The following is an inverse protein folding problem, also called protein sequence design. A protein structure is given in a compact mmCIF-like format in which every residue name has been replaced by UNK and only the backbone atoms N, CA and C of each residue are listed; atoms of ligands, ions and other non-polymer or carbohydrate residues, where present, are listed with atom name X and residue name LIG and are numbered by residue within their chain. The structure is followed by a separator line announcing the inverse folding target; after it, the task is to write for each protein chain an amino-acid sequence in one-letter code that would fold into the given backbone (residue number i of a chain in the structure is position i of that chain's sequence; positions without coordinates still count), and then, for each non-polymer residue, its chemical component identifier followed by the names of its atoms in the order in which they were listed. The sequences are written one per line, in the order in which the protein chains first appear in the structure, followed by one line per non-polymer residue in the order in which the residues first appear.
data_IF_688393433349
#
_entry.id   IF_688393433349
#
_cell.length_a   1.000
_cell.length_b   1.000
_cell.length_c   1.000
_cell.angle_alpha   90.00
_cell.angle_beta   90.00
_cell.angle_gamma   90.00
#
_symmetry.space_group_name_H-M   'P 1'
#
loop_
_entity.id
_entity.type
_entity.pdbx_description
1 polymer ?
#
# COMPACT_ATOMS: atom_id res chain seq x y z
N UNK A 1 28.02 25.72 -20.34
CA UNK A 1 28.12 25.08 -21.86
C UNK A 1 28.02 23.75 -21.57
N UNK A 2 29.60 23.23 -20.62
CA UNK A 2 29.37 21.79 -20.75
C UNK A 2 28.17 20.92 -19.87
N UNK A 3 28.29 21.83 -18.88
CA UNK A 3 27.24 20.89 -18.32
C UNK A 3 25.65 20.78 -18.25
N UNK A 4 25.24 21.76 -19.40
CA UNK A 4 23.95 21.55 -19.98
C UNK A 4 24.07 20.33 -21.34
N UNK A 5 25.30 20.18 -22.36
CA UNK A 5 24.95 19.54 -23.03
C UNK A 5 25.12 17.93 -22.21
N UNK A 6 26.12 18.05 -21.28
CA UNK A 6 25.82 16.80 -20.50
C UNK A 6 24.87 15.96 -20.25
N UNK A 7 24.34 16.93 -19.50
CA UNK A 7 22.59 16.49 -19.24
C UNK A 7 21.63 16.13 -20.02
N UNK A 8 21.81 16.86 -21.50
CA UNK A 8 21.16 16.04 -22.51
C UNK A 8 21.39 14.76 -22.87
N UNK A 9 22.87 14.51 -23.15
CA UNK A 9 23.25 13.33 -23.63
C UNK A 9 23.13 12.61 -22.43
N UNK A 10 23.30 12.88 -21.20
CA UNK A 10 22.36 11.20 -20.36
C UNK A 10 20.68 11.40 -20.33
N UNK A 11 20.30 12.36 -20.59
CA UNK A 11 19.09 12.58 -20.78
C UNK A 11 18.50 11.55 -21.85
N UNK A 12 19.07 11.58 -23.25
CA UNK A 12 18.79 10.75 -24.39
C UNK A 12 19.07 9.36 -23.75
N UNK A 13 20.12 8.94 -23.42
CA UNK A 13 20.54 7.23 -23.10
C UNK A 13 19.56 7.33 -22.28
N UNK A 14 19.07 7.80 -21.07
CA UNK A 14 18.24 7.37 -20.01
C UNK A 14 16.42 7.28 -20.85
N UNK A 15 16.20 8.19 -21.57
CA UNK A 15 14.78 8.16 -22.32
C UNK A 15 14.72 7.37 -23.58
N UNK A 16 15.55 7.46 -24.61
CA UNK A 16 15.60 6.71 -26.09
C UNK A 16 16.38 5.32 -25.68
N UNK A 17 17.49 4.92 -25.28
CA UNK A 17 18.68 4.14 -24.97
C UNK A 17 17.63 3.16 -24.32
N UNK A 18 17.62 3.64 -22.69
CA UNK A 18 17.19 2.67 -21.59
C UNK A 18 15.98 2.72 -21.13
N UNK A 19 15.20 3.70 -21.77
CA UNK A 19 13.64 4.13 -21.09
C UNK A 19 12.97 2.83 -21.05
N UNK A 20 12.71 1.67 -22.14
CA UNK A 20 11.79 0.49 -22.24
C UNK A 20 12.17 -0.84 -21.01
N UNK A 21 13.34 -0.47 -21.09
CA UNK A 21 13.97 -1.39 -20.10
C UNK A 21 13.63 -0.75 -18.64
N UNK A 22 13.94 0.51 -18.74
CA UNK A 22 13.69 0.84 -16.92
C UNK A 22 12.23 0.89 -16.74
N UNK A 23 11.51 1.32 -17.73
CA UNK A 23 9.97 0.66 -17.71
C UNK A 23 9.27 -0.14 -17.17
N UNK A 24 9.83 -1.49 -17.71
CA UNK A 24 9.88 -2.83 -17.76
C UNK A 24 10.18 -3.63 -16.13
N UNK A 25 11.28 -2.54 -15.67
CA UNK A 25 11.78 -2.89 -14.13
C UNK A 25 10.69 -2.19 -13.57
N UNK A 26 10.45 -1.18 -13.43
CA UNK A 26 9.60 -0.03 -12.28
C UNK A 26 8.19 -1.00 -12.83
N UNK A 27 7.87 -1.48 -13.73
CA UNK A 27 6.75 -2.21 -13.67
C UNK A 27 6.65 -3.48 -12.73
N UNK A 28 7.55 -4.30 -13.43
CA UNK A 28 8.18 -5.00 -12.06
C UNK A 28 8.06 -5.08 -10.41
N UNK A 29 8.83 -3.90 -10.18
CA UNK A 29 8.85 -3.62 -9.11
C UNK A 29 7.71 -3.38 -7.84
N UNK A 30 6.66 -2.35 -8.81
CA UNK A 30 5.81 -1.46 -8.77
C UNK A 30 4.30 -2.86 -8.75
N UNK A 31 4.31 -3.87 -9.82
CA UNK A 31 3.16 -4.95 -9.54
C UNK A 31 3.81 -5.87 -8.16
N UNK A 32 3.47 -5.72 -7.15
CA UNK A 32 3.75 -6.50 -5.86
C UNK A 32 2.31 -7.58 -6.46
N UNK A 33 2.11 -9.17 -6.71
CA UNK A 33 1.48 -9.52 -6.31
C UNK A 33 0.94 -9.90 -5.16
N UNK A 34 -0.03 -8.99 -4.55
CA UNK A 34 -0.89 -8.96 -3.10
C UNK A 34 -1.36 -10.41 -3.61
N UNK A 35 -1.16 -11.73 -2.74
CA UNK A 35 -1.56 -12.82 -2.39
C UNK A 35 -3.11 -12.37 -2.03
N UNK A 36 -4.15 -13.45 -2.23
CA UNK A 36 -5.08 -12.91 -1.72
C UNK A 36 -5.34 -13.27 -0.73
N UNK A 37 -6.43 -12.45 0.68
CA UNK A 37 -6.90 -13.10 1.64
C UNK A 37 -7.37 -14.37 1.32
N UNK A 38 -6.73 -15.60 1.94
CA UNK A 38 -7.76 -16.57 1.89
C UNK A 38 -8.10 -16.96 3.83
N UNK A 39 -9.43 -16.56 4.10
CA UNK A 39 -9.80 -16.65 5.59
C UNK A 39 -9.43 -18.29 5.63
N UNK A 40 -9.20 -18.31 7.36
CA UNK A 40 -8.51 -19.83 7.98
C UNK A 40 -9.92 -20.55 8.02
N UNK A 41 -9.86 -22.01 7.86
CA UNK A 41 -11.00 -23.05 7.79
C UNK A 41 -11.71 -22.93 9.46
N UNK A 42 -12.85 -23.31 9.48
CA UNK A 42 -13.67 -22.65 11.02
C UNK A 42 -12.95 -24.24 11.42
N UNK A 43 -12.62 -23.85 13.17
CA UNK A 43 -12.20 -25.21 14.02
C UNK A 43 -13.99 -25.30 14.63
N UNK A 44 -14.35 -26.88 14.51
CA UNK A 44 -15.26 -27.95 14.69
C UNK A 44 -15.31 -28.39 15.24
N UNK A 45 -15.92 -28.67 16.55
CA UNK A 45 -16.60 -30.11 17.48
C UNK A 45 -16.44 -31.34 16.77
N UNK A 46 -16.28 -32.45 17.48
CA UNK A 46 -17.48 -34.06 16.84
C UNK A 46 -18.36 -33.86 16.81
N UNK A 47 -19.36 -32.85 17.91
CA UNK A 47 -20.85 -32.85 17.22
C UNK A 47 -21.34 -31.79 16.04
N UNK A 48 -20.06 -31.18 15.36
CA UNK A 48 -20.12 -30.11 14.48
C UNK A 48 -20.67 -28.81 14.74
N UNK A 49 -20.46 -28.35 16.03
CA UNK A 49 -20.23 -27.18 16.43
C UNK A 49 -18.89 -26.15 16.02
N UNK A 50 -19.42 -24.99 15.70
CA UNK A 50 -18.25 -24.00 15.54
C UNK A 50 -17.55 -23.70 16.83
N UNK A 51 -16.26 -23.94 17.12
CA UNK A 51 -15.60 -23.26 18.39
C UNK A 51 -14.82 -21.95 17.79
N UNK A 52 -14.46 -21.92 16.33
CA UNK A 52 -13.59 -20.61 15.74
C UNK A 52 -13.50 -20.71 14.63
N UNK A 53 -14.06 -18.99 14.33
CA UNK A 53 -14.05 -18.80 12.67
C UNK A 53 -13.51 -17.23 12.29
N UNK A 54 -12.88 -17.54 11.52
CA UNK A 54 -12.49 -15.75 11.31
C UNK A 54 -13.29 -15.28 10.70
N UNK A 55 -13.33 -13.47 10.82
CA UNK A 55 -14.75 -12.71 10.31
C UNK A 55 -13.80 -11.75 10.32
N UNK A 56 -14.28 -10.84 8.81
CA UNK A 56 -13.67 -9.73 8.24
C UNK A 56 -14.24 -8.70 9.68
N UNK A 57 -12.70 -7.75 9.73
CA UNK A 57 -13.28 -6.47 10.79
C UNK A 57 -12.48 -5.74 10.38
N UNK A 58 -13.01 -4.02 10.30
CA UNK A 58 -12.37 -2.87 9.76
C UNK A 58 -11.54 -2.88 11.13
N UNK A 59 -10.52 -2.02 10.90
CA UNK A 59 -9.83 -0.89 11.65
C UNK A 59 -9.57 0.43 10.96
N UNK A 60 -9.91 1.74 11.63
CA UNK A 60 -10.01 2.91 11.36
C UNK A 60 -8.92 3.17 11.71
N UNK A 61 -7.89 3.52 10.78
CA UNK A 61 -6.72 4.40 10.88
C UNK A 61 -6.55 5.59 9.99
N UNK A 62 -5.81 6.42 10.66
CA UNK A 62 -6.04 8.40 10.64
C UNK A 62 -4.72 8.43 11.19
N UNK A 63 -3.86 9.22 10.34
CA UNK A 63 -2.08 9.29 10.18
C UNK A 63 -2.59 10.98 10.51
N UNK A 64 -1.57 10.96 11.86
CA UNK A 64 -1.90 12.42 12.47
C UNK A 64 -1.43 13.50 11.83
N UNK A 65 -0.58 13.17 10.72
CA UNK A 65 0.02 14.69 10.40
C UNK A 65 -0.96 14.89 9.04
N UNK A 66 -1.86 14.67 8.69
CA UNK A 66 -2.82 14.74 7.45
C UNK A 66 -3.89 15.71 7.94
N UNK A 67 -3.79 16.18 9.60
CA UNK A 67 -4.75 16.97 9.53
C UNK A 67 -4.38 18.27 10.29
N UNK A 68 -4.55 19.34 10.23
CA UNK A 68 -4.50 20.64 10.80
C UNK A 68 -4.73 20.65 11.86
N UNK A 69 -5.28 20.07 12.74
CA UNK A 69 -6.06 20.07 14.26
C UNK A 69 -5.33 19.29 15.33
N UNK A 70 -5.42 19.69 16.57
CA UNK A 70 -4.82 18.57 17.84
C UNK A 70 -5.45 17.49 18.15
N UNK A 71 -4.38 15.94 17.92
CA UNK A 71 -4.23 14.99 18.54
C UNK A 71 -5.84 14.70 18.85
N UNK A 72 -6.21 15.53 20.10
CA UNK A 72 -7.56 15.32 20.66
C UNK A 72 -8.61 15.79 20.09
N UNK A 73 -8.91 16.76 19.84
CA UNK A 73 -9.52 16.98 18.72
C UNK A 73 -10.27 16.11 17.64
N UNK A 74 -9.06 15.69 16.74
CA UNK A 74 -9.65 14.55 15.81
C UNK A 74 -10.20 13.30 16.50
N UNK A 75 -9.60 13.03 17.78
CA UNK A 75 -10.00 11.95 18.56
C UNK A 75 -10.79 11.91 18.80
N UNK A 76 -11.56 12.88 19.59
CA UNK A 76 -13.09 13.48 19.85
C UNK A 76 -14.16 13.84 18.84
N UNK A 77 -13.48 14.08 17.41
CA UNK A 77 -14.47 13.65 16.54
C UNK A 77 -14.38 11.97 15.85
N UNK A 78 -13.24 11.07 16.37
CA UNK A 78 -13.56 9.84 15.39
C UNK A 78 -14.23 9.03 16.41
N UNK A 79 -13.84 9.41 17.83
CA UNK A 79 -14.59 8.78 18.57
C UNK A 79 -16.35 8.03 18.51
N UNK A 80 -16.96 8.83 17.59
CA UNK A 80 -18.39 8.67 17.56
C UNK A 80 -18.32 7.03 16.37
N UNK A 81 -17.55 7.22 15.77
CA UNK A 81 -17.14 6.12 14.45
C UNK A 81 -16.49 5.07 14.66
N UNK A 82 -16.29 4.61 15.79
CA UNK A 82 -15.43 3.48 16.34
C UNK A 82 -16.23 2.98 17.58
#
# INVERSE_FOLDING_TARGET
MAGGSGLLLNLYRLQVSEGSSLEEKARRQQMVYMRPFVPRRPIVDRKGNVLAIDRPVYTLYAHPKLFKKSLQEIAALLAPMI
#
